data_IF_473549895525
#
_entry.id   IF_473549895525
#
_cell.length_a   1.000
_cell.length_b   1.000
_cell.length_c   1.000
_cell.angle_alpha   90.00
_cell.angle_beta   90.00
_cell.angle_gamma   90.00
#
_symmetry.space_group_name_H-M   'P 1'
#
loop_
_entity.id
_entity.type
_entity.pdbx_description
1 polymer ?
#
# COMPACT_ATOMS: atom_id res chain seq x y z
N UNK A 1 -32.70 -37.68 18.19
CA UNK A 1 -30.82 -37.19 18.39
C UNK A 1 -30.76 -36.80 20.03
N UNK A 2 -29.91 -37.61 20.77
CA UNK A 2 -29.81 -37.39 21.81
C UNK A 2 -29.10 -36.26 22.40
N UNK A 3 -29.47 -35.88 23.58
CA UNK A 3 -29.01 -34.31 23.94
C UNK A 3 -28.02 -34.30 24.53
N UNK A 4 -26.69 -33.99 24.33
CA UNK A 4 -25.02 -34.13 25.15
C UNK A 4 -25.48 -33.29 26.48
N UNK A 5 -25.35 -34.29 27.66
CA UNK A 5 -25.06 -33.56 29.25
C UNK A 5 -24.04 -32.14 28.96
N UNK A 6 -24.86 -31.43 29.38
CA UNK A 6 -24.37 -30.21 30.30
C UNK A 6 -23.08 -30.63 31.32
N UNK A 7 -21.47 -30.60 30.90
CA UNK A 7 -20.26 -30.64 31.72
C UNK A 7 -20.49 -29.87 32.95
N UNK A 8 -20.61 -30.67 34.30
CA UNK A 8 -20.60 -30.36 35.67
C UNK A 8 -19.23 -29.49 36.38
N UNK A 9 -19.88 -27.99 36.11
CA UNK A 9 -17.91 -27.28 37.10
C UNK A 9 -17.63 -28.32 38.04
N UNK A 10 -18.69 -28.49 38.89
CA UNK A 10 -17.92 -29.62 40.39
C UNK A 10 -16.96 -30.99 39.69
N UNK A 11 -16.89 -31.72 38.36
CA UNK A 11 -16.40 -32.42 37.32
C UNK A 11 -14.94 -32.22 37.15
N UNK A 12 -15.15 -30.66 36.53
CA UNK A 12 -14.12 -29.65 35.53
C UNK A 12 -13.54 -29.62 37.17
N UNK A 13 -13.29 -29.32 37.98
CA UNK A 13 -12.88 -28.55 39.13
C UNK A 13 -11.95 -30.08 39.68
N UNK A 14 -12.89 -31.03 39.66
CA UNK A 14 -11.71 -32.34 40.37
C UNK A 14 -11.00 -33.05 39.19
N UNK A 15 -11.13 -32.65 38.21
CA UNK A 15 -10.65 -33.38 37.30
C UNK A 15 -8.95 -32.02 37.13
N UNK A 16 -8.90 -30.98 37.45
CA UNK A 16 -7.66 -29.73 37.71
C UNK A 16 -7.38 -30.55 38.82
N UNK A 17 -7.54 -30.62 39.82
CA UNK A 17 -7.16 -31.27 41.42
C UNK A 17 -6.58 -32.42 40.96
N UNK A 18 -7.00 -33.03 40.47
CA UNK A 18 -6.49 -34.47 39.84
C UNK A 18 -5.13 -34.60 39.07
N UNK A 19 -5.27 -33.27 38.11
CA UNK A 19 -3.97 -33.15 37.07
C UNK A 19 -2.85 -32.40 38.13
N UNK A 20 -3.10 -31.76 39.08
CA UNK A 20 -2.43 -30.92 39.70
C UNK A 20 -1.46 -32.07 40.61
N UNK A 21 -2.33 -33.01 41.67
CA UNK A 21 -1.87 -33.54 41.83
C UNK A 21 -0.92 -34.48 41.15
N UNK A 22 -1.08 -35.26 40.09
CA UNK A 22 -0.39 -35.50 38.98
C UNK A 22 0.68 -34.97 38.75
N UNK A 23 0.96 -33.66 38.60
CA UNK A 23 2.10 -32.86 38.52
C UNK A 23 3.22 -32.56 39.83
N UNK A 24 2.36 -32.82 41.22
CA UNK A 24 3.34 -32.71 42.38
C UNK A 24 3.78 -34.05 42.49
N UNK A 25 3.28 -34.87 41.57
CA UNK A 25 3.97 -36.55 41.76
C UNK A 25 3.17 -37.34 43.36
N UNK A 26 2.03 -36.85 43.54
CA UNK A 26 1.11 -37.39 44.65
C UNK A 26 0.55 -38.59 44.31
N UNK A 27 0.53 -38.38 42.63
CA UNK A 27 -0.16 -39.64 42.41
C UNK A 27 -0.07 -40.28 41.21
N UNK A 28 0.59 -41.62 40.61
CA UNK A 28 1.02 -41.76 39.41
C UNK A 28 0.44 -41.73 38.08
N UNK A 29 0.63 -41.17 37.10
CA UNK A 29 -0.17 -41.25 36.01
C UNK A 29 -0.78 -42.32 35.64
N UNK A 30 -2.11 -42.42 35.26
CA UNK A 30 -3.04 -43.40 35.01
C UNK A 30 -2.48 -44.05 33.96
N UNK A 31 -2.66 -45.22 33.29
CA UNK A 31 -2.18 -45.90 32.02
C UNK A 31 -2.90 -45.70 30.90
N UNK A 32 -2.07 -45.03 29.77
CA UNK A 32 -2.94 -44.27 28.35
C UNK A 32 -3.73 -45.32 27.68
N UNK A 33 -5.36 -44.61 27.76
CA UNK A 33 -5.77 -46.02 27.44
C UNK A 33 -5.53 -45.57 25.31
N UNK A 34 -5.53 -46.67 24.97
CA UNK A 34 -5.39 -47.01 23.64
C UNK A 34 -6.99 -46.11 22.88
N UNK A 35 -6.48 -44.82 22.04
CA UNK A 35 -7.13 -44.54 21.48
C UNK A 35 -7.81 -45.13 20.54
N UNK A 36 -8.88 -46.07 20.61
CA UNK A 36 -9.43 -46.10 18.79
C UNK A 36 -9.89 -45.03 18.16
N UNK A 37 -9.60 -44.92 17.22
CA UNK A 37 -9.63 -43.85 16.29
C UNK A 37 -11.01 -43.99 15.39
N UNK A 38 -11.97 -43.74 16.16
CA UNK A 38 -13.39 -43.29 15.57
C UNK A 38 -12.76 -42.12 14.85
N UNK A 39 -12.89 -41.90 13.40
CA UNK A 39 -12.80 -40.83 12.59
C UNK A 39 -14.53 -40.18 12.63
N UNK A 40 -14.48 -38.96 14.29
CA UNK A 40 -15.80 -38.09 14.07
C UNK A 40 -15.41 -37.08 13.19
N UNK A 41 -16.02 -37.31 12.39
CA UNK A 41 -16.60 -36.15 11.28
C UNK A 41 -16.54 -34.70 12.01
N UNK A 42 -15.32 -33.82 11.86
CA UNK A 42 -15.02 -32.27 12.48
C UNK A 42 -16.08 -32.01 11.51
N UNK A 43 -17.26 -31.39 11.95
CA UNK A 43 -17.84 -29.83 10.94
C UNK A 43 -16.85 -29.03 10.52
N UNK A 44 -16.14 -29.42 9.49
CA UNK A 44 -15.29 -27.85 8.76
C UNK A 44 -15.95 -26.76 9.18
N UNK A 45 -15.42 -25.69 9.64
CA UNK A 45 -15.78 -24.07 9.31
C UNK A 45 -15.17 -24.23 8.18
N UNK A 46 -16.10 -23.65 7.07
CA UNK A 46 -15.99 -23.62 5.84
C UNK A 46 -14.78 -23.19 5.48
N UNK A 47 -13.66 -24.31 4.75
CA UNK A 47 -12.62 -24.10 3.96
C UNK A 47 -13.58 -23.56 2.62
N UNK A 48 -13.81 -22.82 2.36
CA UNK A 48 -13.73 -21.55 0.93
C UNK A 48 -13.11 -22.67 0.44
N UNK A 49 -13.51 -23.24 -0.76
CA UNK A 49 -12.86 -23.56 -1.87
C UNK A 49 -11.97 -22.88 -2.28
N UNK A 50 -10.82 -22.40 -1.91
CA UNK A 50 -9.81 -21.32 -2.55
C UNK A 50 -9.56 -21.89 -3.80
N UNK A 51 -9.81 -21.52 -4.63
CA UNK A 51 -9.00 -21.86 -6.60
C UNK A 51 -8.13 -21.77 -6.32
N UNK A 52 -7.63 -23.09 -6.80
CA UNK A 52 -5.56 -22.89 -6.84
C UNK A 52 -5.12 -22.02 -7.55
N UNK A 53 -5.78 -21.34 -9.07
CA UNK A 53 -5.52 -20.48 -9.62
C UNK A 53 -5.30 -18.73 -8.65
N UNK A 54 -6.24 -18.66 -7.77
CA UNK A 54 -6.52 -17.81 -6.87
C UNK A 54 -5.34 -17.76 -5.81
N UNK A 55 -5.33 -18.66 -5.46
CA UNK A 55 -3.95 -19.38 -4.66
C UNK A 55 -2.51 -18.86 -5.31
N UNK A 56 -2.50 -18.91 -6.50
CA UNK A 56 -1.24 -18.79 -7.43
C UNK A 56 -1.16 -17.45 -7.46
N UNK A 57 -1.98 -16.62 -8.01
CA UNK A 57 -2.33 -14.97 -8.12
C UNK A 57 -2.13 -14.66 -7.14
N UNK A 58 -2.33 -14.80 -5.38
CA UNK A 58 -1.70 -14.20 -4.17
C UNK A 58 -0.60 -14.64 -4.24
N UNK A 59 0.12 -15.68 -4.51
CA UNK A 59 1.30 -15.95 -4.35
C UNK A 59 2.43 -14.98 -5.62
N UNK A 60 1.61 -14.39 -6.71
CA UNK A 60 2.49 -14.19 -7.39
C UNK A 60 2.49 -12.43 -6.91
N UNK A 61 1.50 -12.19 -6.49
CA UNK A 61 1.55 -10.47 -5.47
C UNK A 61 1.98 -10.77 -4.13
N UNK A 62 3.09 -11.52 -4.03
CA UNK A 62 3.95 -11.71 -2.83
C UNK A 62 5.16 -10.27 -2.76
N UNK A 63 5.31 -9.30 -1.64
CA UNK A 63 6.33 -8.20 -1.78
C UNK A 63 7.57 -9.12 -1.65
N UNK A 64 8.67 -8.16 -2.59
CA UNK A 64 9.76 -8.98 -2.56
C UNK A 64 10.60 -7.84 -2.22
N UNK A 65 11.76 -7.64 -0.76
CA UNK A 65 12.43 -6.79 -0.71
C UNK A 65 14.18 -7.78 -0.60
N UNK A 66 15.04 -6.50 -0.56
CA UNK A 66 16.50 -6.87 -0.56
C UNK A 66 16.33 -7.77 0.79
N UNK A 67 17.10 -8.68 0.55
CA UNK A 67 17.50 -9.23 1.68
C UNK A 67 18.82 -9.21 2.15
N UNK A 68 19.13 -8.72 3.39
CA UNK A 68 20.49 -8.54 3.74
C UNK A 68 21.66 -8.91 3.67
N UNK A 69 22.63 -9.48 3.73
CA UNK A 69 23.81 -10.10 3.94
C UNK A 69 23.71 -10.64 5.32
N UNK A 70 24.58 -11.83 5.34
CA UNK A 70 24.86 -12.29 7.04
C UNK A 70 25.79 -11.11 7.18
N UNK A 71 26.72 -11.01 6.74
CA UNK A 71 28.22 -10.66 7.02
C UNK A 71 27.75 -9.25 7.93
N UNK A 72 26.88 -8.10 7.28
CA UNK A 72 26.09 -7.24 7.72
C UNK A 72 25.15 -7.42 8.94
N UNK A 73 24.93 -7.92 8.64
CA UNK A 73 23.64 -8.36 9.93
C UNK A 73 24.43 -9.16 11.36
N UNK A 74 25.89 -9.68 10.67
CA UNK A 74 26.73 -9.63 12.18
C UNK A 74 27.47 -8.82 12.62
N UNK A 75 28.14 -7.70 11.61
CA UNK A 75 28.74 -6.69 11.94
C UNK A 75 27.50 -5.74 12.85
N UNK A 76 26.25 -5.24 12.00
CA UNK A 76 25.56 -4.43 13.13
C UNK A 76 24.99 -4.67 14.08
N UNK A 77 25.05 -6.34 14.82
CA UNK A 77 24.78 -6.92 15.38
C UNK A 77 25.67 -6.28 16.76
N UNK A 78 27.02 -6.44 16.43
CA UNK A 78 28.81 -6.58 17.24
C UNK A 78 28.67 -5.12 17.40
N UNK A 79 28.26 -4.19 16.09
CA UNK A 79 28.25 -2.30 16.94
C UNK A 79 26.98 -1.80 17.84
N UNK A 80 25.83 -2.80 17.57
CA UNK A 80 24.52 -2.33 18.11
C UNK A 80 25.15 -2.92 19.66
N UNK A 81 25.87 -4.01 20.04
CA UNK A 81 25.94 -4.27 21.37
C UNK A 81 27.81 -3.62 21.96
N UNK A 82 28.14 -2.90 20.88
CA UNK A 82 29.61 -2.42 21.67
C UNK A 82 29.05 -0.71 21.57
N UNK A 83 28.38 -0.20 20.63
CA UNK A 83 28.38 1.28 20.44
C UNK A 83 27.44 1.58 22.14
N UNK A 84 28.20 3.01 22.35
CA UNK A 84 27.44 3.38 23.68
C UNK A 84 25.99 4.38 23.09
N UNK A 85 25.11 4.10 23.54
CA UNK A 85 24.29 4.67 23.30
C UNK A 85 23.61 5.95 24.60
N UNK A 86 23.76 7.08 24.02
CA UNK A 86 23.80 8.41 24.91
C UNK A 86 22.35 8.36 25.74
N UNK A 87 21.86 8.43 26.49
CA UNK A 87 20.40 8.61 27.59
C UNK A 87 20.56 9.82 27.86
N UNK A 88 19.55 10.61 27.95
CA UNK A 88 18.51 10.46 27.56
C UNK A 88 18.76 10.33 25.68
N UNK A 89 17.59 9.94 24.71
CA UNK A 89 18.45 10.43 23.45
C UNK A 89 18.03 11.45 23.33
N UNK A 90 18.13 12.55 22.62
CA UNK A 90 18.67 13.89 21.79
C UNK A 90 16.91 13.73 21.47
N UNK A 91 15.90 14.98 21.62
CA UNK A 91 14.67 15.48 20.93
C UNK A 91 14.88 15.71 19.62
N UNK A 92 16.01 16.17 19.12
CA UNK A 92 16.82 16.44 17.80
C UNK A 92 16.58 14.88 16.69
N UNK A 93 17.23 14.23 17.36
CA UNK A 93 16.91 12.71 17.07
C UNK A 93 15.19 12.34 16.36
N UNK A 94 14.34 13.32 16.96
CA UNK A 94 12.88 12.93 16.44
C UNK A 94 12.50 13.58 15.49
N UNK A 95 13.13 14.96 15.25
CA UNK A 95 12.96 15.40 14.02
C UNK A 95 13.24 15.23 12.68
N UNK A 96 12.45 15.51 12.03
CA UNK A 96 12.59 14.82 10.31
C UNK A 96 13.53 16.25 9.50
N UNK A 97 14.65 16.11 9.95
CA UNK A 97 14.98 16.75 8.28
C UNK A 97 14.90 16.93 7.11
N UNK A 98 14.24 18.07 6.96
CA UNK A 98 13.60 18.31 5.73
C UNK A 98 14.58 18.93 4.56
N UNK A 99 15.88 19.55 5.12
CA UNK A 99 16.81 19.23 4.22
C UNK A 99 17.68 18.21 2.95
N UNK A 100 16.91 17.23 3.85
CA UNK A 100 17.41 15.74 2.45
C UNK A 100 16.07 16.14 1.85
N UNK A 101 15.38 16.91 1.62
CA UNK A 101 13.84 17.07 0.86
C UNK A 101 13.88 18.41 0.02
N UNK A 102 14.59 19.90 0.74
CA UNK A 102 15.01 21.15 0.70
C UNK A 102 15.17 21.29 -1.00
N UNK A 103 14.30 22.17 -1.58
CA UNK A 103 14.44 22.56 -2.85
C UNK A 103 15.59 23.56 -3.64
N UNK A 104 16.43 24.06 -2.04
CA UNK A 104 17.81 24.56 -2.63
C UNK A 104 18.55 23.94 -3.88
N UNK A 105 18.68 25.36 -4.93
CA UNK A 105 19.24 25.16 -6.17
C UNK A 105 20.69 24.83 -5.95
N UNK A 106 21.62 25.08 -5.18
CA UNK A 106 22.79 24.56 -4.87
C UNK A 106 23.10 23.66 -4.36
N UNK A 107 22.47 22.54 -3.39
CA UNK A 107 22.71 21.66 -2.88
C UNK A 107 22.57 20.31 -3.25
N UNK A 108 23.91 19.68 -2.73
CA UNK A 108 24.41 18.71 -3.61
C UNK A 108 23.39 17.71 -3.58
N UNK A 109 22.48 17.62 -2.84
CA UNK A 109 21.19 16.62 -2.27
C UNK A 109 20.10 16.47 -3.22
N UNK A 110 20.26 17.95 -4.49
CA UNK A 110 18.87 17.36 -5.42
C UNK A 110 19.41 16.70 -6.32
N UNK A 111 20.35 16.33 -6.15
CA UNK A 111 20.58 15.06 -7.07
C UNK A 111 20.80 13.82 -6.53
N UNK A 112 20.44 13.55 -5.38
CA UNK A 112 19.91 12.49 -4.88
C UNK A 112 18.71 12.02 -5.07
N UNK A 113 17.48 13.25 -4.31
CA UNK A 113 16.60 13.27 -4.42
C UNK A 113 15.77 12.53 -6.21
N UNK A 114 16.51 13.17 -7.53
CA UNK A 114 15.85 12.57 -8.76
C UNK A 114 16.81 11.44 -9.38
N UNK A 115 17.28 10.67 -8.58
CA UNK A 115 17.64 9.52 -8.94
C UNK A 115 17.21 8.10 -8.66
N UNK A 116 16.01 8.26 -7.26
CA UNK A 116 15.50 7.02 -7.22
C UNK A 116 14.21 7.37 -7.43
N UNK A 117 13.95 6.69 -8.67
CA UNK A 117 12.16 6.95 -9.53
C UNK A 117 11.26 5.96 -9.36
N UNK A 118 10.14 5.95 -9.90
CA UNK A 118 9.52 4.95 -9.87
C UNK A 118 9.93 4.14 -11.46
N UNK A 119 9.25 2.77 -11.94
CA UNK A 119 9.37 2.37 -13.01
C UNK A 119 8.71 2.56 -14.03
N UNK A 120 8.90 3.21 -15.04
CA UNK A 120 7.48 3.47 -16.29
C UNK A 120 7.68 2.15 -16.95
N UNK A 121 6.51 2.30 -17.19
CA UNK A 121 6.18 1.54 -17.98
C UNK A 121 6.54 1.59 -19.53
N UNK A 122 7.00 0.38 -20.31
CA UNK A 122 7.37 1.06 -21.42
C UNK A 122 6.14 1.05 -22.62
N UNK A 123 6.49 1.98 -23.32
CA UNK A 123 5.30 2.04 -24.37
C UNK A 123 4.99 0.69 -25.00
N UNK A 124 4.12 0.37 -25.02
CA UNK A 124 3.52 -0.90 -26.20
C UNK A 124 2.30 -0.67 -27.20
N UNK A 125 2.12 -1.49 -28.07
CA UNK A 125 1.15 -1.10 -29.06
C UNK A 125 0.44 -2.13 -29.53
N UNK A 126 -0.93 -2.22 -30.50
CA UNK A 126 -1.94 -3.04 -30.14
C UNK A 126 -1.33 -4.52 -30.77
N UNK A 127 -0.47 -4.39 -31.76
CA UNK A 127 -0.08 -5.32 -32.26
C UNK A 127 1.20 -6.51 -31.79
N UNK A 128 1.64 -5.71 -30.61
CA UNK A 128 2.59 -6.79 -30.20
C UNK A 128 1.78 -7.71 -29.30
N UNK A 129 2.20 -8.84 -29.33
CA UNK A 129 1.83 -9.91 -28.58
C UNK A 129 1.66 -9.80 -27.28
N UNK A 130 1.32 -10.26 -26.34
CA UNK A 130 1.50 -10.42 -24.69
C UNK A 130 2.84 -10.93 -24.62
N UNK A 131 3.56 -11.99 -24.95
CA UNK A 131 4.59 -12.11 -24.05
C UNK A 131 5.57 -11.14 -24.63
N UNK A 132 5.67 -10.55 -25.68
CA UNK A 132 6.30 -9.04 -26.25
C UNK A 132 6.23 -8.23 -25.17
N UNK A 133 5.33 -7.65 -25.14
CA UNK A 133 5.26 -6.80 -24.33
C UNK A 133 5.07 -7.11 -22.32
N UNK A 134 5.30 -8.25 -22.26
CA UNK A 134 5.94 -8.80 -20.91
C UNK A 134 7.37 -8.67 -20.69
N UNK A 135 7.75 -9.22 -21.59
CA UNK A 135 9.58 -9.24 -22.38
C UNK A 135 9.72 -7.92 -21.80
N UNK A 136 9.34 -6.61 -22.28
CA UNK A 136 9.55 -5.58 -22.79
C UNK A 136 9.94 -4.72 -21.32
N UNK A 137 8.58 -5.26 -20.59
CA UNK A 137 8.70 -4.50 -19.12
C UNK A 137 9.32 -5.15 -18.49
N UNK A 138 10.01 -6.71 -18.55
CA UNK A 138 10.59 -7.48 -17.56
C UNK A 138 12.09 -6.60 -17.72
N UNK A 139 12.47 -6.63 -19.17
CA UNK A 139 13.43 -5.53 -19.51
C UNK A 139 13.91 -4.49 -19.56
N UNK A 140 13.03 -3.69 -19.02
CA UNK A 140 13.26 -2.24 -18.72
C UNK A 140 13.02 -2.31 -17.57
N UNK A 141 12.19 -3.29 -16.17
CA UNK A 141 12.51 -3.46 -14.85
C UNK A 141 13.64 -3.73 -14.43
N UNK A 142 14.18 -4.39 -14.64
CA UNK A 142 15.58 -5.33 -14.86
C UNK A 142 16.49 -3.83 -14.91
N UNK A 143 16.51 -2.99 -15.74
CA UNK A 143 17.70 -2.28 -16.08
C UNK A 143 17.45 -0.83 -14.89
N UNK A 144 15.86 -0.68 -14.54
CA UNK A 144 15.72 0.09 -13.56
C UNK A 144 16.03 -0.23 -12.12
N UNK A 145 16.11 -1.62 -12.14
CA UNK A 145 16.43 -2.45 -10.70
C UNK A 145 18.01 -2.15 -10.34
N UNK A 146 18.31 -2.73 -11.64
CA UNK A 146 20.15 -2.48 -11.67
C UNK A 146 20.53 -1.03 -11.22
N UNK A 147 19.73 0.01 -11.91
CA UNK A 147 20.28 1.01 -11.46
C UNK A 147 20.07 1.67 -10.05
N UNK A 148 19.03 1.19 -9.86
CA UNK A 148 18.83 0.96 -8.05
C UNK A 148 19.52 0.65 -7.26
N UNK A 149 19.77 -0.44 -7.65
CA UNK A 149 20.63 -1.10 -6.53
C UNK A 149 22.26 -0.45 -6.63
N UNK A 150 22.44 0.34 -7.52
CA UNK A 150 23.86 0.86 -7.86
C UNK A 150 23.74 2.08 -7.17
N UNK A 151 22.65 2.96 -7.16
CA UNK A 151 21.90 4.02 -6.30
C UNK A 151 22.18 3.88 -4.64
N UNK A 152 21.81 2.65 -4.30
CA UNK A 152 21.58 2.00 -3.01
C UNK A 152 22.68 1.87 -2.43
N UNK A 153 23.68 1.21 -3.44
CA UNK A 153 25.05 0.84 -3.15
C UNK A 153 25.85 1.85 -2.48
N UNK A 154 26.02 3.24 -3.49
CA UNK A 154 26.40 4.42 -3.25
C UNK A 154 26.13 4.72 -1.69
N UNK A 155 24.94 4.96 -1.86
CA UNK A 155 24.27 5.11 -0.68
C UNK A 155 25.20 4.58 1.12
N UNK A 156 25.07 3.43 0.91
CA UNK A 156 25.49 2.37 1.64
C UNK A 156 26.84 2.37 1.84
N UNK A 157 27.68 3.38 0.89
CA UNK A 157 29.36 3.08 1.15
C UNK A 157 29.33 4.04 2.13
N UNK A 158 30.32 3.85 3.32
CA UNK A 158 30.67 4.87 3.93
C UNK A 158 31.05 6.42 3.50
N UNK A 159 30.60 7.52 4.23
CA UNK A 159 31.36 8.49 3.61
C UNK A 159 32.94 8.75 4.35
N UNK A 160 34.15 8.52 3.56
CA UNK A 160 35.18 8.76 3.82
C UNK A 160 35.75 10.03 3.24
N UNK A 161 35.46 10.83 4.68
CA UNK A 161 36.18 12.37 4.64
C UNK A 161 37.81 12.45 4.50
N UNK A 162 38.40 12.75 3.61
CA UNK A 162 39.84 13.08 2.98
C UNK A 162 40.20 13.74 4.33
N UNK A 163 40.87 12.96 4.90
CA UNK A 163 41.86 13.16 6.19
C UNK A 163 43.01 14.98 6.04
N UNK A 164 42.54 15.77 6.83
CA UNK A 164 43.01 16.33 7.12
C UNK A 164 44.79 16.31 7.82
N UNK A 165 45.55 15.99 7.16
CA UNK A 165 46.96 15.66 6.94
C UNK A 165 47.33 14.81 8.56
N UNK A 166 47.71 13.90 7.94
CA UNK A 166 48.90 12.83 9.06
C UNK A 166 48.20 11.82 9.95
N UNK A 167 47.07 11.56 9.90
CA UNK A 167 46.28 10.33 10.89
C UNK A 167 45.31 8.85 9.62
N UNK A 168 46.07 8.36 8.98
CA UNK A 168 45.82 7.30 8.32
C UNK A 168 45.40 5.79 8.86
N UNK A 169 45.81 6.09 10.64
CA UNK A 169 45.48 4.58 11.05
C UNK A 169 44.21 5.56 12.25
N UNK A 170 44.13 6.28 12.49
CA UNK A 170 42.66 6.91 13.23
C UNK A 170 41.22 7.08 12.35
N UNK A 171 42.05 7.04 10.83
CA UNK A 171 40.27 6.93 10.17
C UNK A 171 39.46 5.72 10.22
N UNK A 172 40.74 4.58 10.22
CA UNK A 172 40.32 3.08 9.60
C UNK A 172 39.45 2.47 11.04
N UNK A 173 40.01 3.09 12.57
CA UNK A 173 39.52 3.16 13.96
C UNK A 173 37.86 3.55 13.86
N UNK A 174 37.83 4.77 13.62
CA UNK A 174 36.29 6.01 13.32
C UNK A 174 35.31 5.26 12.01
N UNK A 175 35.51 4.74 11.35
CA UNK A 175 34.82 3.98 10.16
C UNK A 175 34.23 2.48 11.21
N UNK A 176 35.05 2.47 12.02
CA UNK A 176 34.73 0.92 12.60
C UNK A 176 33.70 1.05 13.85
N UNK A 177 33.46 2.77 14.50
CA UNK A 177 32.95 2.87 15.51
C UNK A 177 31.64 3.30 15.15
N UNK A 178 31.42 3.39 14.21
CA UNK A 178 29.94 3.87 13.45
C UNK A 178 29.10 2.93 12.83
N UNK A 179 27.76 3.23 13.02
CA UNK A 179 26.99 2.15 12.51
C UNK A 179 26.70 2.08 11.04
N UNK A 180 27.16 1.23 10.10
CA UNK A 180 26.87 1.20 8.62
C UNK A 180 25.71 2.21 8.54
N UNK A 181 25.50 2.54 7.17
CA UNK A 181 23.69 2.92 6.52
C UNK A 181 23.56 2.05 5.97
N UNK A 182 21.99 1.78 6.47
CA UNK A 182 21.54 0.31 5.74
C UNK A 182 20.47 0.60 4.54
N UNK A 183 20.69 -0.34 3.47
CA UNK A 183 20.14 -0.10 2.45
C UNK A 183 18.70 0.06 2.63
N UNK A 184 18.23 0.79 1.72
CA UNK A 184 16.83 0.97 2.00
C UNK A 184 15.56 -0.11 1.27
N UNK A 185 14.82 -0.66 1.67
CA UNK A 185 13.73 -1.71 1.48
C UNK A 185 12.88 -1.09 0.17
N UNK A 186 13.23 -1.43 -1.14
CA UNK A 186 11.85 -1.30 -1.88
C UNK A 186 11.44 -2.69 -2.47
N UNK A 187 10.36 -2.25 -3.30
CA UNK A 187 9.54 -3.41 -4.59
C UNK A 187 10.54 -3.84 -5.36
N UNK A 188 10.39 -5.77 -5.20
CA UNK A 188 11.57 -5.73 -6.31
C UNK A 188 10.94 -6.82 -6.66
N UNK A 189 9.57 -7.11 -6.95
CA UNK A 189 8.47 -7.81 -7.54
C UNK A 189 7.66 -6.94 -8.65
N UNK A 190 8.03 -7.30 -10.38
CA UNK A 190 7.71 -6.72 -10.89
C UNK A 190 5.70 -7.00 -10.96
N UNK A 191 4.77 -8.17 -10.70
CA UNK A 191 3.90 -7.79 -10.73
C UNK A 191 3.31 -7.06 -9.76
N UNK A 192 3.75 -6.93 -8.64
CA UNK A 192 3.64 -5.24 -7.64
C UNK A 192 3.43 -4.16 -8.87
N UNK A 193 4.66 -3.85 -9.41
CA UNK A 193 4.30 -2.65 -10.15
C UNK A 193 3.51 -2.80 -11.48
N UNK A 194 3.39 -3.98 -11.66
CA UNK A 194 2.22 -4.22 -12.99
C UNK A 194 1.18 -3.76 -12.36
N UNK A 195 1.02 -4.18 -11.20
CA UNK A 195 -0.73 -3.56 -10.23
C UNK A 195 -0.91 -1.78 -10.57
N UNK A 196 0.67 -1.25 -10.04
CA UNK A 196 0.41 0.16 -9.94
C UNK A 196 0.31 1.01 -11.12
N UNK A 197 0.84 -0.20 -12.67
CA UNK A 197 0.44 0.40 -14.16
C UNK A 197 -0.38 0.51 -14.08
N UNK A 198 -1.11 -0.69 -13.77
CA UNK A 198 -2.17 -0.60 -14.65
C UNK A 198 -3.65 0.00 -13.70
N UNK A 199 -3.28 0.56 -12.10
CA UNK A 199 -4.47 1.29 -11.67
C UNK A 199 -3.52 2.27 -12.18
N UNK A 200 -2.72 3.21 -12.54
CA UNK A 200 -2.40 4.41 -12.75
C UNK A 200 -3.12 4.98 -14.53
N UNK A 201 -2.90 3.55 -15.42
CA UNK A 201 -3.74 3.59 -16.59
C UNK A 201 -4.85 3.64 -16.66
N UNK A 202 -5.45 2.88 -15.98
CA UNK A 202 -7.25 2.98 -16.30
C UNK A 202 -7.64 3.73 -15.69
N UNK A 203 -7.59 3.96 -14.58
CA UNK A 203 -7.50 5.23 -13.43
C UNK A 203 -7.89 6.49 -13.74
N UNK A 204 -9.23 7.26 -13.77
CA UNK A 204 -9.54 8.44 -13.79
C UNK A 204 -8.93 9.48 -12.66
N UNK A 205 -9.28 8.82 -11.83
CA UNK A 205 -9.44 9.59 -10.05
C UNK A 205 -8.39 8.61 -9.42
N UNK A 206 -7.12 8.97 -8.88
CA UNK A 206 -6.32 8.58 -7.77
C UNK A 206 -6.37 8.83 -6.31
N UNK A 207 -6.59 8.00 -5.93
CA UNK A 207 -6.53 7.92 -3.82
C UNK A 207 -5.68 7.60 -3.60
N UNK A 208 -4.48 8.18 -3.00
CA UNK A 208 -3.13 7.67 -2.20
C UNK A 208 -3.72 7.56 -0.81
N UNK A 209 -3.55 6.46 0.16
CA UNK A 209 -3.67 6.47 1.46
C UNK A 209 -2.31 6.41 1.69
N UNK A 210 -2.70 7.55 2.96
CA UNK A 210 -1.56 8.17 3.56
C UNK A 210 -1.61 7.55 5.31
N UNK A 211 -0.44 6.87 5.93
CA UNK A 211 -1.10 6.88 7.24
C UNK A 211 -0.81 8.01 7.88
N UNK A 212 -1.63 8.68 8.69
CA UNK A 212 -1.25 9.66 9.54
C UNK A 212 -0.25 10.48 10.61
N UNK A 213 0.82 8.93 10.85
CA UNK A 213 2.14 8.60 12.02
C UNK A 213 2.82 9.19 10.78
N UNK A 214 2.88 8.58 9.72
CA UNK A 214 4.01 9.23 9.07
C UNK A 214 4.00 9.18 7.54
N UNK A 215 3.12 10.38 7.16
CA UNK A 215 2.58 10.04 5.67
C UNK A 215 3.21 10.29 4.56
N UNK A 216 4.91 11.48 4.75
CA UNK A 216 6.08 11.24 3.97
C UNK A 216 6.37 10.14 3.40
N UNK A 217 6.39 8.94 4.20
CA UNK A 217 6.87 7.18 3.95
C UNK A 217 5.69 6.80 2.78
N UNK A 218 4.48 7.38 2.57
CA UNK A 218 3.57 7.22 2.16
C UNK A 218 3.30 7.55 0.50
N UNK A 219 3.64 8.81 0.37
CA UNK A 219 3.73 9.88 -0.53
C UNK A 219 5.05 10.33 -0.67
N UNK A 220 6.07 9.51 -1.12
CA UNK A 220 7.69 9.78 -1.30
C UNK A 220 8.06 10.55 -2.68
N UNK A 221 8.87 11.41 -2.84
CA UNK A 221 9.26 12.56 -3.74
C UNK A 221 8.95 11.44 -5.40
N UNK A 222 9.51 10.51 -5.31
CA UNK A 222 9.50 9.23 -6.44
C UNK A 222 8.16 9.36 -6.87
N UNK A 223 6.96 9.19 -6.41
CA UNK A 223 5.67 8.68 -6.38
C UNK A 223 5.09 9.93 -7.14
N UNK A 224 5.35 11.13 -6.06
CA UNK A 224 5.08 11.94 -6.32
C UNK A 224 5.41 12.64 -8.30
N UNK A 225 6.78 12.76 -8.56
CA UNK A 225 6.87 12.81 -9.61
C UNK A 225 6.69 11.85 -10.81
N UNK A 226 6.25 10.41 -10.42
CA UNK A 226 5.72 10.30 -11.46
C UNK A 226 4.62 10.03 -12.19
N UNK A 227 3.46 10.50 -10.55
CA UNK A 227 2.02 10.70 -10.92
C UNK A 227 2.09 12.06 -11.46
N UNK A 228 2.90 13.41 -11.58
CA UNK A 228 3.02 14.50 -12.23
C UNK A 228 3.53 14.35 -13.45
N UNK A 229 3.55 13.38 -14.05
CA UNK A 229 4.06 12.86 -15.71
C UNK A 229 3.37 13.67 -16.68
N UNK A 230 3.48 14.12 -17.27
CA UNK A 230 2.55 14.41 -18.43
C UNK A 230 1.33 13.58 -19.01
N UNK A 231 1.86 12.02 -19.28
CA UNK A 231 0.66 11.18 -19.34
C UNK A 231 -0.23 11.27 -18.94
N UNK A 232 -0.04 11.60 -17.40
CA UNK A 232 -1.00 11.37 -15.88
C UNK A 232 -2.03 13.26 -16.00
N UNK A 233 -1.44 13.97 -16.77
CA UNK A 233 -1.93 15.00 -16.72
C UNK A 233 -3.41 15.20 -16.58
N UNK A 234 -4.17 14.51 -17.19
CA UNK A 234 -5.60 14.14 -17.22
C UNK A 234 -6.17 13.60 -15.94
N UNK A 235 -5.42 13.21 -15.53
CA UNK A 235 -5.66 12.22 -14.04
C UNK A 235 -5.60 13.29 -12.79
N UNK A 236 -6.69 12.83 -11.76
CA UNK A 236 -6.85 13.95 -10.91
C UNK A 236 -6.41 12.95 -9.30
N UNK A 237 -5.77 13.29 -8.60
CA UNK A 237 -5.20 12.64 -7.35
C UNK A 237 -5.29 13.38 -6.14
N UNK A 238 -5.74 12.88 -5.64
CA UNK A 238 -5.97 12.90 -3.79
C UNK A 238 -5.42 12.10 -2.94
N UNK A 239 -4.72 13.08 -1.83
CA UNK A 239 -4.45 12.34 -0.86
C UNK A 239 -5.50 12.09 0.01
N UNK A 240 -5.40 10.82 0.56
CA UNK A 240 -6.15 10.73 1.95
C UNK A 240 -5.32 10.06 3.00
N UNK A 241 -5.31 10.98 4.42
CA UNK A 241 -4.86 11.18 5.16
C UNK A 241 -5.33 10.07 6.34
N UNK A 242 -5.49 8.61 6.44
CA UNK A 242 -6.28 7.70 7.14
C UNK A 242 -5.52 7.64 8.40
N UNK A 243 -6.20 7.17 9.86
CA UNK A 243 -6.17 6.73 10.81
C UNK A 243 -6.28 8.05 11.67
N UNK A 244 -6.58 8.98 11.13
CA UNK A 244 -6.46 10.53 12.03
C UNK A 244 -6.59 10.13 14.11
N UNK A 245 -7.87 9.29 14.05
CA UNK A 245 -7.70 9.36 15.39
C UNK A 245 -6.99 8.25 16.03
N UNK A 246 -5.73 7.76 15.59
CA UNK A 246 -4.48 7.30 16.06
C UNK A 246 -3.54 8.74 16.71
N UNK A 247 -3.23 9.43 15.57
CA UNK A 247 -2.36 10.86 15.69
C UNK A 247 -3.23 11.81 16.20
N UNK A 248 -4.39 12.43 16.46
CA UNK A 248 -5.30 13.10 16.91
C UNK A 248 -5.71 13.90 16.05
N UNK A 249 -6.36 15.32 15.97
CA UNK A 249 -7.08 16.15 15.22
C UNK A 249 -5.79 17.05 14.89
N UNK A 250 -4.93 17.79 15.84
CA UNK A 250 -3.83 18.87 16.05
C UNK A 250 -2.79 18.38 14.73
N UNK A 251 -1.99 17.22 15.21
CA UNK A 251 -1.42 16.26 14.17
C UNK A 251 -1.74 16.07 13.06
N UNK A 252 -3.06 16.05 12.57
CA UNK A 252 -3.85 15.62 11.51
C UNK A 252 -3.75 16.97 10.57
N UNK A 253 -4.21 17.85 11.20
CA UNK A 253 -4.49 19.65 10.87
C UNK A 253 -2.92 19.58 10.06
N UNK A 254 -1.67 19.49 11.09
CA UNK A 254 -0.46 20.17 10.34
C UNK A 254 -0.09 18.91 9.16
N UNK A 255 -0.43 17.99 9.40
CA UNK A 255 -0.20 17.07 7.86
C UNK A 255 -0.75 17.85 6.84
N UNK A 256 -1.69 17.72 7.14
CA UNK A 256 -2.63 18.22 6.00
C UNK A 256 -2.68 19.48 5.34
N UNK A 257 -2.09 20.55 6.70
CA UNK A 257 -1.31 22.17 5.77
C UNK A 257 0.23 21.97 4.83
N UNK A 258 1.12 20.97 5.95
CA UNK A 258 1.94 20.63 4.93
C UNK A 258 1.71 20.40 3.69
N UNK A 259 0.68 19.25 3.47
CA UNK A 259 0.62 18.34 2.19
C UNK A 259 0.55 19.42 1.50
N UNK A 260 -0.76 20.15 1.47
CA UNK A 260 -1.21 21.42 0.76
C UNK A 260 -0.49 22.40 0.52
N UNK A 261 0.43 22.88 1.11
CA UNK A 261 1.28 24.01 0.92
C UNK A 261 2.43 23.08 -0.25
N UNK A 262 2.94 22.04 0.43
CA UNK A 262 4.16 21.62 -0.19
C UNK A 262 3.36 20.97 -2.11
N UNK A 263 2.27 20.53 -2.02
CA UNK A 263 1.56 20.10 -3.24
C UNK A 263 0.42 20.61 -3.23
N UNK A 264 0.30 21.66 -3.71
CA UNK A 264 -0.87 22.74 -3.84
C UNK A 264 -2.05 22.75 -4.96
N UNK A 265 -1.52 21.66 -5.86
CA UNK A 265 -2.50 21.44 -6.86
C UNK A 265 -3.28 19.83 -6.10
N UNK A 266 -2.99 19.41 -5.28
CA UNK A 266 -3.60 17.83 -4.28
C UNK A 266 -4.80 18.60 -3.62
N UNK A 267 -5.67 17.65 -3.40
CA UNK A 267 -6.41 17.25 -2.42
C UNK A 267 -6.36 16.75 -1.45
N UNK A 268 -6.22 17.40 -0.10
CA UNK A 268 -5.71 16.18 1.06
C UNK A 268 -7.16 16.35 1.67
N UNK A 269 -7.81 14.49 1.92
CA UNK A 269 -9.09 14.35 2.95
C UNK A 269 -8.01 13.60 3.93
N UNK A 270 -9.11 14.05 5.13
CA UNK A 270 -8.68 13.32 6.36
C UNK A 270 -9.61 12.29 6.46
N UNK A 271 -9.84 10.70 7.16
CA UNK A 271 -10.50 9.81 7.25
C UNK A 271 -9.94 8.99 8.54
N UNK A 272 -11.36 9.33 9.57
CA UNK A 272 -10.92 8.26 10.88
C UNK A 272 -11.07 6.43 10.04
N UNK A 273 -10.17 5.61 10.91
CA UNK A 273 -9.88 4.47 10.53
C UNK A 273 -11.19 3.23 11.59
N UNK A 274 -10.73 3.58 12.89
CA UNK A 274 -11.62 2.80 14.03
C UNK A 274 -12.45 3.84 14.85
N UNK A 275 -13.73 2.77 15.71
CA UNK A 275 -14.11 3.63 16.18
C UNK A 275 -13.82 2.43 17.57
N UNK A 276 -13.85 2.84 18.82
CA UNK A 276 -13.97 1.78 19.76
C UNK A 276 -15.96 1.79 20.03
N UNK A 277 -15.43 0.15 20.18
CA UNK A 277 -16.53 -1.08 20.57
C UNK A 277 -16.79 -0.50 22.25
N UNK A 278 -17.78 0.24 22.51
CA UNK A 278 -18.28 -0.14 23.64
C UNK A 278 -18.64 -1.96 24.02
N UNK A 279 -18.34 -2.81 24.77
CA UNK A 279 -18.67 -3.64 24.93
C UNK A 279 -19.39 -3.50 26.35
N UNK A 280 -20.38 -3.65 26.48
CA UNK A 280 -21.31 -3.85 27.83
C UNK A 280 -20.86 -4.28 29.34
N UNK A 281 -21.06 -3.05 29.70
CA UNK A 281 -20.86 -3.97 31.85
C UNK A 281 -20.65 -5.08 31.82
N UNK A 282 -19.21 -6.00 31.64
CA UNK A 282 -19.78 -7.28 31.88
C UNK A 282 -18.63 -8.18 31.32
N UNK A 283 -18.02 -7.84 30.35
CA UNK A 283 -17.12 -8.55 29.44
C UNK A 283 -15.58 -7.89 30.00
N UNK A 284 -14.62 -8.48 31.06
CA UNK A 284 -13.40 -7.53 31.24
C UNK A 284 -13.03 -6.84 30.02
N UNK A 285 -12.72 -5.14 30.16
CA UNK A 285 -11.87 -4.05 30.24
C UNK A 285 -10.73 -4.17 29.05
N UNK A 286 -11.21 -4.70 27.72
CA UNK A 286 -10.51 -4.60 26.83
C UNK A 286 -11.10 -4.09 25.49
N UNK A 287 -10.92 -2.51 25.76
CA UNK A 287 -10.77 -1.81 24.25
C UNK A 287 -11.15 -2.57 22.65
N UNK A 288 -11.90 -2.64 21.88
CA UNK A 288 -12.16 -3.34 21.05
C UNK A 288 -12.32 -2.68 19.76
N UNK A 289 -11.79 -2.42 19.03
CA UNK A 289 -11.96 -1.29 17.80
C UNK A 289 -12.91 -1.96 16.84
N UNK A 290 -13.11 -1.36 15.78
CA UNK A 290 -14.38 -1.65 14.85
C UNK A 290 -13.85 -0.79 13.50
N UNK A 291 -13.70 -1.29 11.98
CA UNK A 291 -13.45 -0.25 11.34
C UNK A 291 -14.20 0.23 10.83
N UNK A 292 -14.36 1.49 10.63
CA UNK A 292 -16.15 2.57 10.54
C UNK A 292 -15.38 4.24 10.19
N UNK A 293 -16.40 4.00 9.22
CA UNK A 293 -15.98 5.53 8.56
C UNK A 293 -17.11 6.37 9.00
N UNK A 294 -16.74 7.18 9.36
CA UNK A 294 -17.81 8.20 10.22
C UNK A 294 -18.37 9.44 8.79
N UNK A 295 -19.89 9.34 9.24
CA UNK A 295 -20.53 9.82 8.00
C UNK A 295 -20.14 11.27 7.35
N UNK A 296 -18.90 12.54 8.51
CA UNK A 296 -18.56 13.45 7.96
C UNK A 296 -17.86 13.07 7.41
N UNK A 297 -16.66 12.37 7.86
CA UNK A 297 -15.91 12.35 6.83
C UNK A 297 -15.97 11.36 5.07
N UNK A 298 -17.18 10.35 5.38
CA UNK A 298 -17.69 9.87 4.11
C UNK A 298 -18.07 11.35 3.14
N UNK A 299 -18.88 11.89 3.43
CA UNK A 299 -19.13 13.31 3.19
C UNK A 299 -17.75 14.20 1.97
N UNK A 300 -16.83 14.15 2.77
CA UNK A 300 -15.65 15.10 2.89
C UNK A 300 -15.01 14.59 1.43
N UNK A 301 -15.01 13.05 1.84
CA UNK A 301 -14.11 11.99 0.74
C UNK A 301 -15.11 11.95 -0.52
N UNK A 302 -16.28 12.06 -0.36
CA UNK A 302 -17.56 12.08 -1.78
C UNK A 302 -17.49 13.10 -2.03
N UNK A 303 -17.53 14.08 -1.87
CA UNK A 303 -17.26 15.87 -2.26
C UNK A 303 -15.87 16.20 -2.72
N UNK A 304 -14.66 15.43 -2.19
CA UNK A 304 -13.16 15.55 -2.98
C UNK A 304 -13.21 14.64 -4.35
N UNK A 305 -14.20 13.94 -3.93
CA UNK A 305 -14.54 13.08 -5.46
C UNK A 305 -15.05 13.77 -6.56
N UNK A 306 -16.58 14.27 -6.16
CA UNK A 306 -17.29 15.04 -6.68
C UNK A 306 -16.90 16.03 -7.59
N UNK A 307 -15.47 16.91 -6.89
CA UNK A 307 -14.67 18.26 -7.00
C UNK A 307 -14.18 17.60 -8.29
N UNK A 308 -13.06 16.32 -8.02
CA UNK A 308 -12.33 16.25 -8.99
C UNK A 308 -12.98 15.24 -10.31
N UNK A 309 -14.30 15.09 -10.28
CA UNK A 309 -15.13 14.41 -11.17
C UNK A 309 -15.45 15.86 -11.98
N UNK A 310 -15.95 17.34 -11.65
CA UNK A 310 -16.29 18.14 -12.39
C UNK A 310 -15.43 18.97 -12.57
N UNK A 311 -14.05 18.60 -12.73
CA UNK A 311 -12.86 19.14 -12.83
C UNK A 311 -12.40 18.36 -14.03
N UNK A 312 -12.73 17.08 -14.12
CA UNK A 312 -12.58 16.14 -15.21
C UNK A 312 -13.88 16.48 -16.12
N UNK A 313 -14.84 16.99 -16.07
CA UNK A 313 -16.01 17.77 -16.85
C UNK A 313 -15.50 18.70 -17.82
N UNK A 314 -14.49 19.40 -17.22
CA UNK A 314 -14.04 21.02 -17.72
C UNK A 314 -13.00 20.33 -18.72
N UNK A 315 -13.25 21.47 -19.97
CA UNK A 315 -11.78 21.35 -21.10
C UNK A 315 -10.41 21.76 -20.54
N UNK A 316 -9.64 20.59 -20.85
CA UNK A 316 -8.14 21.50 -20.20
C UNK A 316 -8.39 23.18 -21.02
N UNK A 317 -7.05 24.13 -20.67
CA UNK A 317 -7.14 25.61 -21.48
C UNK A 317 -6.51 25.40 -22.61
N UNK A 318 -5.76 24.71 -23.20
CA UNK A 318 -5.10 24.32 -24.62
C UNK A 318 -6.39 23.92 -25.08
N UNK A 319 -7.58 23.66 -24.74
CA UNK A 319 -8.84 22.66 -25.57
C UNK A 319 -9.78 23.96 -25.66
N UNK A 320 -9.79 25.13 -24.48
CA UNK A 320 -10.45 25.97 -24.65
C UNK A 320 -10.12 27.12 -25.36
N UNK A 321 -9.19 27.52 -25.30
CA UNK A 321 -8.64 28.74 -26.54
C UNK A 321 -8.58 28.39 -28.06
N UNK A 322 -9.12 27.08 -28.21
CA UNK A 322 -9.13 26.40 -29.80
C UNK A 322 -10.31 26.48 -30.13
N UNK A 323 -11.41 27.35 -30.98
CA UNK A 323 -13.34 26.79 -31.05
C UNK A 323 -13.18 25.66 -31.55
N UNK A 324 -11.85 25.30 -32.63
CA UNK A 324 -12.66 23.66 -33.29
C UNK A 324 -12.64 23.00 -32.23
N UNK A 325 -11.55 22.92 -31.60
CA UNK A 325 -11.46 21.64 -30.67
C UNK A 325 -12.14 21.37 -29.48
N UNK A 326 -12.26 22.67 -29.26
CA UNK A 326 -13.71 22.60 -28.55
C UNK A 326 -15.05 21.87 -28.75
N UNK A 327 -14.87 21.95 -29.90
CA UNK A 327 -16.60 21.75 -30.86
C UNK A 327 -16.53 19.86 -30.53
N UNK A 328 -15.24 19.47 -30.48
CA UNK A 328 -15.08 18.69 -30.87
C UNK A 328 -14.58 17.83 -29.58
N UNK A 329 -14.32 18.80 -28.34
CA UNK A 329 -14.22 17.94 -27.05
C UNK A 329 -15.19 16.95 -26.61
N UNK A 330 -14.72 15.94 -25.79
CA UNK A 330 -15.80 14.69 -25.32
C UNK A 330 -15.32 14.86 -23.96
N UNK A 331 -15.72 14.97 -22.51
CA UNK A 331 -15.19 14.63 -21.25
C UNK A 331 -14.57 12.76 -21.55
N UNK A 332 -13.24 12.84 -20.60
CA UNK A 332 -12.93 11.57 -20.84
C UNK A 332 -13.63 10.76 -19.21
N UNK A 333 -14.31 11.19 -18.43
CA UNK A 333 -15.33 10.74 -17.98
C UNK A 333 -16.72 10.85 -17.81
N UNK A 334 -17.55 9.15 -17.42
CA UNK A 334 -19.43 9.75 -17.33
C UNK A 334 -19.39 10.95 -16.93
N UNK A 335 -19.92 11.43 -17.31
CA UNK A 335 -20.90 12.86 -17.39
C UNK A 335 -21.83 12.56 -16.01
N UNK A 336 -22.39 11.85 -15.87
CA UNK A 336 -23.51 11.62 -14.57
C UNK A 336 -23.34 10.78 -13.56
N UNK A 337 -22.92 11.18 -12.44
CA UNK A 337 -22.50 9.96 -11.64
C UNK A 337 -23.53 10.10 -10.56
N UNK A 338 -24.56 9.06 -9.72
CA UNK A 338 -25.05 9.37 -8.27
C UNK A 338 -24.41 9.28 -7.32
N UNK A 339 -23.92 10.70 -6.81
CA UNK A 339 -22.91 10.62 -5.43
C UNK A 339 -24.25 10.48 -4.54
N UNK A 340 -25.48 10.76 -4.35
CA UNK A 340 -26.49 10.01 -3.31
C UNK A 340 -26.15 8.82 -3.00
N UNK A 341 -26.39 7.95 -4.10
CA UNK A 341 -26.22 6.17 -3.95
C UNK A 341 -24.93 6.08 -3.44
N UNK A 342 -23.87 7.10 -3.09
CA UNK A 342 -22.23 6.44 -2.91
C UNK A 342 -22.45 7.13 -1.59
N UNK A 343 -23.59 7.89 -1.13
CA UNK A 343 -23.66 8.64 0.45
C UNK A 343 -24.12 7.39 0.97
N UNK A 344 -25.32 6.94 0.52
CA UNK A 344 -26.33 5.75 1.36
C UNK A 344 -25.71 4.44 1.23
N UNK A 345 -25.15 4.24 0.24
CA UNK A 345 -24.44 2.74 0.34
C UNK A 345 -23.69 2.31 1.86
N UNK A 346 -24.70 1.49 2.37
CA UNK A 346 -24.28 0.46 3.24
C UNK A 346 -22.90 -0.22 2.47
N UNK A 347 -21.48 -0.38 3.50
CA UNK A 347 -20.46 -1.00 3.34
C UNK A 347 -20.99 -2.51 2.94
N UNK A 348 -22.32 -3.22 3.04
CA UNK A 348 -22.82 -4.84 2.68
C UNK A 348 -22.92 -4.90 1.17
N UNK A 349 -23.57 -3.81 0.53
CA UNK A 349 -23.84 -3.05 -0.90
C UNK A 349 -22.97 -3.01 -2.07
N UNK A 350 -21.89 -3.12 -1.43
CA UNK A 350 -20.58 -2.74 -2.42
C UNK A 350 -19.73 -4.19 -2.66
N UNK A 351 -19.85 -4.66 -2.33
CA UNK A 351 -19.07 -6.34 -2.54
C UNK A 351 -20.10 -7.05 -4.36
N UNK A 352 -21.06 -6.54 -4.30
CA UNK A 352 -22.00 -6.79 -5.71
C UNK A 352 -21.27 -6.47 -7.32
N UNK A 353 -20.24 -6.33 -7.31
CA UNK A 353 -19.36 -6.31 -8.40
C UNK A 353 -18.06 -7.24 -8.99
N UNK A 354 -18.78 -8.40 -8.94
CA UNK A 354 -17.62 -9.14 -9.07
C UNK A 354 -16.50 -9.18 -10.57
N UNK A 355 -15.81 -8.53 -10.89
CA UNK A 355 -15.39 -8.26 -12.08
C UNK A 355 -15.48 -9.16 -13.73
N UNK A 356 -16.06 -10.51 -13.31
CA UNK A 356 -16.21 -11.77 -13.93
C UNK A 356 -17.95 -11.93 -14.42
N UNK A 357 -18.58 -11.24 -13.82
CA UNK A 357 -20.03 -11.87 -13.70
C UNK A 357 -21.22 -11.09 -14.35
N UNK A 358 -20.79 -10.06 -14.88
CA UNK A 358 -21.58 -9.10 -16.14
C UNK A 358 -20.94 -9.32 -17.03
N UNK A 359 -20.14 -9.88 -17.53
CA UNK A 359 -19.82 -10.21 -19.12
C UNK A 359 -21.06 -11.00 -19.35
N UNK A 360 -22.04 -10.82 -20.60
CA UNK A 360 -22.91 -11.72 -20.47
C UNK A 360 -22.87 -13.36 -21.13
N UNK A 361 -23.74 -14.14 -20.71
CA UNK A 361 -23.42 -15.41 -20.78
C UNK A 361 -23.04 -15.94 -21.83
N UNK A 362 -21.95 -16.37 -22.93
CA UNK A 362 -21.25 -17.06 -24.34
C UNK A 362 -22.21 -17.86 -24.52
N UNK A 363 -23.80 -17.92 -24.97
CA UNK A 363 -24.73 -18.39 -25.75
C UNK A 363 -24.94 -17.84 -26.97
N UNK A 364 -24.40 -16.32 -27.86
CA UNK A 364 -24.79 -15.74 -28.70
C UNK A 364 -23.46 -15.05 -29.39
N UNK A 365 -22.39 -15.53 -29.08
CA UNK A 365 -20.91 -14.82 -29.95
C UNK A 365 -20.49 -15.26 -30.58
N UNK A 366 -20.88 -14.50 -31.94
CA UNK A 366 -20.12 -14.77 -33.10
C UNK A 366 -19.04 -13.88 -32.93
N UNK A 367 -17.73 -14.34 -33.25
CA UNK A 367 -16.39 -13.75 -33.19
C UNK A 367 -16.58 -11.95 -33.70
N UNK A 368 -16.24 -11.48 -32.13
CA UNK A 368 -16.03 -9.96 -32.48
C UNK A 368 -14.47 -10.01 -32.91
N UNK A 369 -13.80 -10.27 -33.94
CA UNK A 369 -13.01 -9.31 -34.42
C UNK A 369 -13.65 -8.52 -35.39
N UNK A 370 -13.12 -7.01 -35.02
CA UNK A 370 -13.52 -5.30 -36.01
C UNK A 370 -14.61 -4.98 -34.49
N UNK A 371 -13.86 -4.36 -33.92
CA UNK A 371 -14.23 -3.06 -33.02
C UNK A 371 -13.15 -2.79 -32.01
N UNK A 372 -11.69 -2.65 -32.14
CA UNK A 372 -10.85 -2.06 -31.88
C UNK A 372 -9.61 -0.98 -32.45
N UNK A 373 -10.79 -0.90 -33.34
CA UNK A 373 -9.94 0.60 -34.06
C UNK A 373 -9.74 1.35 -33.74
N UNK A 374 -8.64 2.55 -33.21
CA UNK A 374 -8.37 3.77 -32.85
C UNK A 374 -8.01 4.28 -31.65
N UNK A 375 -7.11 3.61 -31.01
CA UNK A 375 -6.35 4.35 -30.16
C UNK A 375 -5.00 4.98 -29.88
N UNK A 376 -4.43 5.41 -31.57
CA UNK A 376 -3.72 6.38 -31.51
C UNK A 376 -3.73 7.11 -32.94
N UNK A 377 -3.71 8.64 -32.26
CA UNK A 377 -4.02 10.17 -33.21
C UNK A 377 -5.65 10.79 -33.50
N UNK A 378 -6.25 9.35 -33.68
CA UNK A 378 -7.57 9.92 -33.51
C UNK A 378 -8.50 9.53 -32.92
N UNK A 379 -9.22 10.88 -32.03
CA UNK A 379 -10.30 10.11 -30.84
C UNK A 379 -11.84 10.55 -31.46
N UNK A 380 -12.11 10.00 -32.58
CA UNK A 380 -13.53 10.27 -33.24
C UNK A 380 -14.04 8.72 -33.70
N UNK A 381 -14.73 8.26 -32.21
CA UNK A 381 -15.86 7.61 -32.04
C UNK A 381 -15.87 6.33 -31.03
N UNK A 382 -15.84 6.46 -29.81
CA UNK A 382 -15.65 6.20 -28.47
C UNK A 382 -17.09 6.33 -27.98
N UNK A 383 -17.75 5.71 -27.52
CA UNK A 383 -19.12 5.85 -26.77
C UNK A 383 -18.70 6.35 -25.62
N UNK A 384 -19.73 6.88 -24.62
CA UNK A 384 -19.63 7.37 -23.35
C UNK A 384 -19.31 7.01 -22.67
N UNK A 385 -18.06 6.66 -21.86
CA UNK A 385 -17.47 5.75 -21.18
C UNK A 385 -18.18 5.18 -20.06
N UNK A 386 -18.83 4.07 -19.93
CA UNK A 386 -19.87 3.21 -18.80
C UNK A 386 -19.30 3.63 -17.74
N UNK A 387 -18.63 3.37 -17.53
CA UNK A 387 -17.99 3.47 -15.48
C UNK A 387 -17.07 5.29 -15.18
N UNK A 388 -17.01 5.95 -13.97
CA UNK A 388 -16.13 6.68 -13.57
C UNK A 388 -14.99 5.45 -12.79
N UNK A 389 -14.08 5.25 -13.01
CA UNK A 389 -12.78 4.57 -12.42
C UNK A 389 -11.77 5.34 -11.52
N UNK A 390 -12.20 5.15 -10.25
CA UNK A 390 -11.03 5.37 -9.39
C UNK A 390 -10.19 3.91 -8.66
N UNK A 391 -8.95 4.19 -9.06
CA UNK A 391 -8.06 3.88 -8.62
C UNK A 391 -7.52 3.73 -7.07
N UNK A 392 -6.78 2.64 -6.48
CA UNK A 392 -6.49 3.01 -5.07
C UNK A 392 -4.74 2.78 -4.88
N UNK A 393 -4.28 3.45 -4.50
CA UNK A 393 -2.82 3.54 -4.06
C UNK A 393 -2.69 3.23 -2.77
N UNK A 394 -2.45 2.34 -2.10
CA UNK A 394 -1.43 2.03 -0.50
C UNK A 394 -1.01 1.22 -0.63
N UNK A 395 0.30 1.60 0.44
CA UNK A 395 1.51 0.73 1.26
C UNK A 395 0.87 -0.58 1.72
N UNK A 396 0.54 -2.20 1.12
CA UNK A 396 0.86 -2.92 2.10
C UNK A 396 1.89 -3.03 3.21
N UNK A 397 1.17 -2.79 4.29
CA UNK A 397 2.00 -3.52 5.46
C UNK A 397 1.67 -5.10 5.70
N UNK A 398 2.83 -5.56 5.06
CA UNK A 398 3.20 -6.64 5.60
C UNK A 398 3.22 -6.74 7.46
N UNK A 399 2.48 -7.47 7.89
CA UNK A 399 2.98 -7.74 9.11
C UNK A 399 4.07 -8.64 8.45
N UNK A 400 5.07 -8.48 8.98
CA UNK A 400 6.69 -9.21 9.70
C UNK A 400 5.43 -9.63 11.10
N UNK A 401 4.92 -10.55 11.46
CA UNK A 401 5.12 -11.06 12.53
C UNK A 401 6.45 -11.86 12.76
N UNK A 402 7.32 -11.37 13.98
CA UNK A 402 8.94 -12.23 14.37
C UNK A 402 8.57 -13.70 14.53
#
# INVERSE_FOLDING_TARGET
MPRRKPASGKQRKAQLQQKRAIIRGDIDPLPAKQDTHRKGKRAQVGQSTRNPAVAESVRRLQSSFVKLPSEFLEETKRLAATLPLPRPISSDAARWNESVSSQDPDDTDKREIEQLTCPKRPKWRYEMTKTEVEKNEEGLFKKWLDRSDEIVAEWCEPEIREPADDDEADLNEQIQEQMPKAPTSFERNLEVWRQLWRVTEISQILLILLDSRCPLLHYPPSLASYLSAPHFARKRTILVLTKVDISGPARADAWAHYLTTKYPGLRVVQVESYVEKHVGEGSGARRMYEPYLPSAFRQTLVDALKEAHTELLEPPERIRDAPDKLAAWKPPVRREVDWGALLDARWSSVIKANPNRDIPSAEHCQPVDEQLDQLSEDYEDEADPDFLTVGLIAKRREIVTP
#
